data_IF_020598784496
#
_entry.id   IF_020598784496
#
_cell.length_a   1.000
_cell.length_b   1.000
_cell.length_c   1.000
_cell.angle_alpha   90.00
_cell.angle_beta   90.00
_cell.angle_gamma   90.00
#
_symmetry.space_group_name_H-M   'P 1'
#
loop_
_entity.id
_entity.type
_entity.pdbx_description
1 polymer ?
#
# COMPACT_ATOMS: atom_id res chain seq x y z
N UNK A 1 -4.00 6.96 -9.47
CA UNK A 1 -3.79 6.07 -9.68
C UNK A 1 -2.68 5.07 -8.26
N UNK A 2 -3.17 3.68 -8.10
CA UNK A 2 -3.08 2.92 -7.15
C UNK A 2 -1.82 3.30 -6.59
N UNK A 3 -0.16 3.35 -7.05
CA UNK A 3 0.62 3.55 -6.49
C UNK A 3 1.38 4.61 -5.79
N UNK A 4 0.45 5.95 -6.35
CA UNK A 4 0.57 7.29 -5.14
C UNK A 4 -0.18 7.07 -4.23
N UNK A 5 -1.53 6.26 -4.02
CA UNK A 5 -2.28 6.01 -2.91
C UNK A 5 -1.82 5.29 -2.09
N UNK A 6 -1.30 4.23 -2.38
CA UNK A 6 -0.23 3.40 -1.02
C UNK A 6 0.75 4.02 -1.04
N UNK A 7 1.97 4.93 -1.06
CA UNK A 7 2.64 5.64 -1.34
C UNK A 7 2.49 6.55 -0.32
N UNK A 8 1.29 7.59 -0.51
CA UNK A 8 0.96 8.54 0.63
C UNK A 8 0.50 7.73 2.00
N UNK A 9 -0.29 6.63 1.83
CA UNK A 9 -0.60 5.95 3.06
C UNK A 9 0.46 5.69 4.30
N UNK A 10 1.47 5.22 3.32
CA UNK A 10 3.21 4.93 4.14
C UNK A 10 3.90 5.83 4.15
N UNK A 11 3.82 7.24 3.62
CA UNK A 11 4.94 8.25 4.06
C UNK A 11 4.66 8.77 5.14
N UNK A 12 3.28 9.16 5.08
CA UNK A 12 2.31 9.40 6.15
C UNK A 12 2.45 8.87 7.88
N UNK A 13 2.68 7.71 7.48
CA UNK A 13 2.86 7.03 8.59
C UNK A 13 3.80 6.66 8.95
N UNK A 14 5.06 7.73 8.56
CA UNK A 14 6.68 7.46 8.66
C UNK A 14 6.86 5.90 8.96
N UNK A 15 6.65 5.24 8.46
CA UNK A 15 7.12 3.81 8.70
C UNK A 15 8.50 3.29 7.87
N UNK A 16 9.40 4.12 8.28
CA UNK A 16 10.88 3.71 7.91
C UNK A 16 11.31 4.36 6.55
N UNK A 17 12.03 3.68 6.12
CA UNK A 17 12.79 4.37 4.42
C UNK A 17 11.58 3.91 3.28
N UNK A 18 10.68 4.69 2.54
CA UNK A 18 10.24 4.07 1.67
C UNK A 18 11.18 4.71 0.59
N UNK A 19 10.95 3.92 -0.54
CA UNK A 19 11.37 3.41 -1.97
C UNK A 19 10.46 3.45 -2.81
N UNK A 20 10.32 4.15 -4.37
CA UNK A 20 9.36 3.92 -5.15
C UNK A 20 9.85 3.80 -6.62
N UNK A 21 9.78 2.93 -7.14
CA UNK A 21 10.48 2.25 -8.47
C UNK A 21 9.38 2.79 -9.82
N UNK A 22 9.37 3.47 -10.76
CA UNK A 22 8.49 4.51 -11.24
C UNK A 22 9.12 4.10 -12.83
N UNK A 23 8.67 4.12 -14.03
CA UNK A 23 9.18 4.41 -15.58
C UNK A 23 8.71 5.93 -15.26
N UNK A 24 7.50 6.30 -14.58
CA UNK A 24 6.92 7.66 -14.82
C UNK A 24 6.10 8.04 -13.27
N UNK A 25 6.40 9.31 -13.16
CA UNK A 25 5.27 9.60 -12.30
C UNK A 25 4.57 10.46 -11.72
N UNK A 26 2.78 10.58 -11.30
CA UNK A 26 2.44 11.69 -11.11
C UNK A 26 2.64 13.22 -10.59
N UNK A 27 3.01 14.10 -10.89
CA UNK A 27 3.51 15.38 -10.30
C UNK A 27 3.10 15.31 -8.61
N UNK A 28 2.25 14.77 -8.40
CA UNK A 28 1.51 14.83 -6.74
C UNK A 28 2.80 14.21 -6.15
N UNK A 29 3.66 13.26 -6.48
CA UNK A 29 4.55 12.87 -5.63
C UNK A 29 6.16 13.40 -5.58
N UNK A 30 5.79 14.74 -6.32
CA UNK A 30 7.05 15.45 -5.95
C UNK A 30 6.68 16.83 -4.70
N UNK A 31 5.06 16.95 -4.76
CA UNK A 31 4.99 18.03 -4.14
C UNK A 31 4.91 17.69 -2.56
N UNK A 32 5.20 16.42 -1.96
CA UNK A 32 5.09 15.95 -0.88
C UNK A 32 6.69 15.39 -0.86
N UNK A 33 7.74 15.93 0.37
CA UNK A 33 8.92 15.87 0.69
C UNK A 33 8.73 14.75 1.78
N UNK A 34 9.03 13.76 2.04
CA UNK A 34 9.27 13.02 3.19
C UNK A 34 10.77 13.11 3.61
N UNK A 35 12.05 12.37 4.57
CA UNK A 35 13.29 12.78 4.79
C UNK A 35 13.43 11.15 4.69
N UNK A 36 12.92 10.17 4.84
CA UNK A 36 13.14 8.67 4.34
C UNK A 36 12.30 8.44 3.03
N UNK A 37 12.00 9.42 1.88
CA UNK A 37 12.17 9.23 0.84
C UNK A 37 12.48 8.77 -0.20
N UNK A 38 12.58 8.21 -1.28
CA UNK A 38 13.77 7.67 -2.39
C UNK A 38 12.58 7.34 -3.63
N UNK A 39 12.42 8.45 -4.68
CA UNK A 39 12.10 8.06 -5.60
C UNK A 39 13.03 8.04 -7.40
N UNK A 40 12.68 6.71 -7.97
CA UNK A 40 13.67 6.59 -8.75
C UNK A 40 12.89 6.25 -10.18
N UNK A 41 13.57 6.98 -10.75
CA UNK A 41 12.80 7.01 -12.38
C UNK A 41 13.40 5.71 -13.42
N UNK A 42 13.08 4.82 -13.61
CA UNK A 42 13.68 3.54 -13.97
C UNK A 42 12.55 2.54 -14.28
N UNK A 43 12.82 1.23 -15.49
CA UNK A 43 12.90 0.16 -15.21
C UNK A 43 13.31 -1.00 -13.44
N UNK A 44 11.90 -1.78 -13.73
CA UNK A 44 11.78 -2.37 -12.59
C UNK A 44 13.34 -3.15 -12.77
N UNK A 45 13.99 -3.72 -11.86
CA UNK A 45 14.80 -5.02 -11.90
C UNK A 45 15.41 -5.69 -10.08
N UNK A 46 15.50 -6.71 -10.14
CA UNK A 46 15.53 -7.81 -9.15
C UNK A 46 15.97 -6.62 -8.02
N UNK A 47 17.59 -6.34 -8.03
CA UNK A 47 18.09 -5.27 -6.80
C UNK A 47 17.46 -4.62 -6.23
N UNK A 48 16.19 -4.30 -6.98
CA UNK A 48 15.49 -3.06 -6.46
C UNK A 48 14.82 -3.32 -4.75
N UNK A 49 14.24 -4.93 -5.10
CA UNK A 49 13.39 -5.27 -3.66
C UNK A 49 14.53 -5.99 -3.23
N UNK A 50 15.81 -6.09 -3.11
CA UNK A 50 16.87 -6.99 -2.58
C UNK A 50 16.59 -6.87 -0.90
N UNK A 51 16.74 -5.51 -0.21
CA UNK A 51 16.94 -5.41 1.13
C UNK A 51 15.07 -4.75 1.47
N UNK A 52 13.91 -5.19 0.86
CA UNK A 52 12.91 -4.28 1.48
C UNK A 52 12.26 -5.18 2.07
N UNK A 53 12.17 -5.07 3.17
CA UNK A 53 11.14 -5.94 4.06
C UNK A 53 9.12 -6.29 3.50
N UNK A 54 9.05 -4.75 2.96
CA UNK A 54 8.13 -4.80 2.30
C UNK A 54 8.19 -4.72 0.89
N UNK A 55 7.26 -5.66 0.08
CA UNK A 55 7.09 -5.01 -1.41
C UNK A 55 5.59 -4.79 -1.84
N UNK A 56 5.23 -4.00 -2.68
CA UNK A 56 4.18 -3.36 -2.86
C UNK A 56 4.10 -3.22 -4.34
N UNK A 57 3.03 -3.96 -4.88
CA UNK A 57 3.18 -4.02 -6.31
C UNK A 57 1.99 -3.69 -7.14
N UNK A 58 2.33 -2.28 -7.66
CA UNK A 58 1.11 -1.39 -8.07
C UNK A 58 1.60 -0.95 -9.45
N UNK A 59 2.25 -1.54 -10.35
CA UNK A 59 2.08 -1.45 -11.56
C UNK A 59 0.71 -1.73 -12.25
N UNK A 60 0.62 -1.53 -13.41
CA UNK A 60 -0.38 -2.13 -14.58
C UNK A 60 0.19 -2.93 -15.06
N UNK A 61 1.27 -3.13 -15.43
CA UNK A 61 1.77 -4.41 -16.31
C UNK A 61 1.82 -5.89 -15.88
N UNK A 62 0.57 -6.80 -16.12
CA UNK A 62 0.67 -8.17 -15.30
C UNK A 62 1.93 -8.96 -15.33
N UNK A 63 2.53 -8.87 -16.25
CA UNK A 63 4.06 -9.60 -16.32
C UNK A 63 4.99 -8.95 -15.21
N UNK A 64 5.18 -7.34 -15.48
CA UNK A 64 6.02 -7.02 -14.25
C UNK A 64 5.81 -7.93 -13.09
N UNK A 65 4.42 -7.19 -12.60
CA UNK A 65 3.66 -7.78 -11.28
C UNK A 65 3.98 -9.26 -11.23
N UNK A 66 4.15 -9.84 -11.84
CA UNK A 66 3.99 -11.31 -11.97
C UNK A 66 5.83 -11.36 -12.07
N UNK A 67 6.88 -10.82 -12.19
CA UNK A 67 8.06 -10.81 -12.31
C UNK A 67 8.71 -10.14 -10.96
N UNK A 68 8.20 -9.25 -10.33
CA UNK A 68 8.28 -8.55 -9.00
C UNK A 68 8.03 -9.38 -8.09
N UNK A 69 7.06 -10.55 -8.21
CA UNK A 69 6.10 -11.65 -6.91
C UNK A 69 7.30 -13.13 -7.16
N UNK A 70 8.11 -13.35 -8.33
CA UNK A 70 8.74 -14.01 -8.42
C UNK A 70 9.73 -14.10 -7.92
N UNK A 71 10.78 -12.51 -8.11
CA UNK A 71 11.79 -12.24 -7.50
C UNK A 71 11.71 -11.95 -5.83
N UNK A 72 10.51 -11.96 -5.29
CA UNK A 72 10.03 -12.00 -3.31
C UNK A 72 10.73 -12.80 -3.51
N UNK A 73 11.96 -12.94 -1.64
CA UNK A 73 12.21 -13.76 -0.68
C UNK A 73 10.93 -14.22 0.38
N UNK A 74 10.59 -14.96 0.68
CA UNK A 74 10.32 -15.39 1.93
C UNK A 74 9.97 -14.86 2.65
N UNK A 75 11.17 -14.25 3.29
CA UNK A 75 11.75 -13.12 4.20
C UNK A 75 10.38 -11.60 4.10
N UNK A 76 10.06 -11.35 3.05
CA UNK A 76 9.62 -9.93 2.22
C UNK A 76 7.78 -10.28 2.42
N UNK A 77 7.25 -9.21 2.91
CA UNK A 77 5.79 -8.96 3.03
C UNK A 77 4.91 -8.86 1.52
N UNK A 78 4.69 -9.31 1.04
CA UNK A 78 4.45 -9.00 -0.58
C UNK A 78 2.75 -8.24 -0.11
N UNK A 79 2.10 -6.56 -0.93
CA UNK A 79 1.17 -6.62 -1.18
C UNK A 79 1.05 -6.03 -2.58
N UNK A 80 0.14 -7.23 -3.02
CA UNK A 80 -0.23 -7.34 -4.69
C UNK A 80 -1.24 -6.60 -4.76
N UNK A 81 -1.36 -5.79 -5.46
CA UNK A 81 -2.27 -4.68 -5.40
C UNK A 81 -3.85 -5.39 -6.38
N UNK A 82 -3.34 -5.64 -7.43
CA UNK A 82 -4.13 -6.59 -8.55
C UNK A 82 -4.85 -7.80 -8.51
N UNK A 83 -3.85 -8.63 -7.09
CA UNK A 83 -3.99 -9.83 -7.09
C UNK A 83 -4.00 -10.67 -5.22
N UNK A 84 -5.06 -11.04 -4.94
CA UNK A 84 -5.23 -10.80 -3.39
C UNK A 84 -4.49 -12.18 -3.18
N UNK A 85 -4.81 -13.27 -4.07
CA UNK A 85 -4.48 -14.79 -3.35
C UNK A 85 -2.70 -14.52 -3.37
N UNK A 86 -2.02 -13.64 -4.27
CA UNK A 86 -0.94 -13.37 -4.13
C UNK A 86 0.14 -12.52 -3.34
N UNK A 87 -1.04 -12.01 -2.07
CA UNK A 87 -0.50 -11.26 -0.91
C UNK A 87 -0.78 -11.66 0.00
N UNK A 88 0.28 -11.34 1.10
CA UNK A 88 0.75 -11.97 2.13
C UNK A 88 -0.14 -10.99 3.31
N UNK A 89 -0.62 -9.56 2.85
CA UNK A 89 -1.22 -8.92 3.67
C UNK A 89 -1.93 -8.05 2.52
N UNK A 90 -3.02 -7.06 3.87
CA UNK A 90 -3.88 -6.23 2.40
C UNK A 90 -4.44 -4.72 3.65
N UNK A 91 -4.10 -3.72 2.86
CA UNK A 91 -4.70 -2.62 3.62
C UNK A 91 -6.24 -2.88 4.06
N UNK A 92 -6.40 -2.59 5.42
CA UNK A 92 -7.38 -2.81 6.24
C UNK A 92 -8.01 -1.27 5.83
N UNK A 93 -9.54 -1.37 6.18
CA UNK A 93 -10.32 0.16 5.72
C UNK A 93 -9.77 1.06 7.52
N UNK A 94 -9.51 1.83 7.62
CA UNK A 94 -9.19 2.74 8.76
C UNK A 94 -9.80 4.25 8.39
N UNK A 95 -9.88 4.68 9.71
CA UNK A 95 -10.29 6.13 10.34
C UNK A 95 -9.88 6.23 11.44
N UNK A 96 -9.86 7.66 12.05
CA UNK A 96 -9.73 8.36 13.07
C UNK A 96 -11.39 8.66 13.55
N UNK A 97 -11.13 8.76 14.95
CA UNK A 97 -12.06 9.49 15.73
C UNK A 97 -11.56 9.66 17.18
N UNK A 98 -11.48 11.26 17.41
CA UNK A 98 -10.68 11.94 18.45
C UNK A 98 -9.25 10.86 18.87
N UNK A 99 -9.32 10.90 19.50
CA UNK A 99 -7.76 9.48 20.51
C UNK A 99 -7.65 8.54 19.99
N UNK A 100 -8.92 7.77 19.02
CA UNK A 100 -8.96 6.78 18.47
C UNK A 100 -8.70 6.09 17.10
N UNK A 101 -7.55 5.28 16.79
CA UNK A 101 -7.61 4.74 15.59
C UNK A 101 -8.37 3.62 15.37
N UNK A 102 -9.36 3.53 14.43
CA UNK A 102 -10.26 2.10 14.26
C UNK A 102 -10.25 1.48 12.92
N UNK A 103 -9.83 0.35 12.96
CA UNK A 103 -9.31 -0.55 12.01
C UNK A 103 -10.43 -1.35 11.60
N UNK A 104 -11.16 -1.40 10.38
CA UNK A 104 -12.24 -2.77 10.12
C UNK A 104 -11.74 -3.53 8.90
N UNK A 105 -11.13 -4.74 9.33
CA UNK A 105 -10.60 -5.75 8.38
C UNK A 105 -11.97 -6.93 8.02
N UNK A 106 -12.07 -7.15 6.50
CA UNK A 106 -12.41 -8.41 6.75
C UNK A 106 -11.23 -9.76 6.69
N UNK A 107 -11.84 -10.90 7.23
CA UNK A 107 -10.88 -12.23 7.76
C UNK A 107 -10.84 -13.58 6.36
N UNK A 108 -10.33 -12.31 5.00
CA UNK A 108 -10.20 -12.80 3.98
C UNK A 108 -11.59 -12.91 3.40
N UNK A 109 -12.54 -12.98 3.68
CA UNK A 109 -14.39 -12.20 3.47
C UNK A 109 -14.23 -11.37 2.63
N UNK A 110 -15.93 -10.79 2.52
CA UNK A 110 -15.52 -9.71 1.48
C UNK A 110 -15.36 -8.57 2.32
N UNK A 111 -14.50 -7.94 1.58
CA UNK A 111 -13.38 -6.23 1.62
C UNK A 111 -15.34 -5.35 1.62
N UNK A 112 -16.04 -5.09 1.00
CA UNK A 112 -17.84 -4.27 1.00
C UNK A 112 -18.10 -4.57 2.09
N UNK A 113 -18.26 -5.82 2.73
CA UNK A 113 -19.23 -6.01 4.34
C UNK A 113 -17.94 -5.12 5.10
N UNK A 114 -16.62 -5.26 5.01
CA UNK A 114 -15.79 -4.08 6.01
C UNK A 114 -15.88 -3.13 6.23
N UNK A 115 -16.35 -2.34 4.40
CA UNK A 115 -16.48 -1.22 4.11
C UNK A 115 -17.59 -0.60 4.65
N UNK A 116 -18.58 -1.37 4.86
CA UNK A 116 -20.10 -1.22 5.46
C UNK A 116 -20.28 -0.93 6.30
N UNK A 117 -19.58 -1.67 7.52
CA UNK A 117 -19.47 -1.91 8.91
C UNK A 117 -18.96 -0.76 9.44
N UNK A 118 -17.77 -0.76 8.88
CA UNK A 118 -16.93 1.20 8.88
C UNK A 118 -17.72 2.33 8.60
N UNK A 119 -18.44 2.25 7.68
CA UNK A 119 -19.57 3.42 7.40
C UNK A 119 -20.07 3.52 8.60
N UNK A 120 -21.12 2.44 8.87
CA UNK A 120 -21.76 2.37 9.95
C UNK A 120 -21.30 2.93 11.30
N UNK A 121 -20.20 2.59 11.66
CA UNK A 121 -19.15 3.00 12.67
C UNK A 121 -19.19 4.25 12.69
N UNK A 122 -18.51 4.81 11.81
CA UNK A 122 -18.40 6.54 11.37
C UNK A 122 -19.86 7.38 11.27
N UNK A 123 -20.54 6.73 10.86
CA UNK A 123 -21.77 7.20 10.92
C UNK A 123 -22.26 7.74 12.50
N UNK A 124 -22.35 6.76 13.43
CA UNK A 124 -22.73 6.52 14.93
C UNK A 124 -21.62 7.37 15.40
N UNK A 125 -20.68 7.54 15.29
CA UNK A 125 -19.51 8.39 15.91
C UNK A 125 -19.44 9.32 15.69
N UNK A 126 -20.37 9.86 14.67
CA UNK A 126 -20.74 11.60 13.90
C UNK A 126 -21.66 11.80 14.60
N UNK A 127 -22.85 11.57 15.52
CA UNK A 127 -23.78 11.87 16.23
C UNK A 127 -23.35 11.45 17.41
N UNK A 128 -22.49 11.54 18.10
CA UNK A 128 -21.90 11.57 19.43
C UNK A 128 -21.03 12.99 19.73
#
# INVERSE_FOLDING_TARGET
MIGYRKFKKRAKANCGDVTVISKSFLPEFFEESYPNMKLITKDYAKEDIENADVVIIATDSPEINDQIKKDTKPTQLVNHTGDKERSDFFNMKEFEFEDLSISVRSNGGDYKKAKHVAQAIQQFLAEE
#
